data_IF_392900575539
#
_entry.id   IF_392900575539
#
_cell.length_a   1.000
_cell.length_b   1.000
_cell.length_c   1.000
_cell.angle_alpha   90.00
_cell.angle_beta   90.00
_cell.angle_gamma   90.00
#
_symmetry.space_group_name_H-M   'P 1'
#
loop_
_entity.id
_entity.type
_entity.pdbx_description
1 polymer ?
#
# COMPACT_ATOMS: atom_id res chain seq x y z
N UNK A 1 -4.66 2.51 -26.99
CA UNK A 1 -4.84 1.84 -25.43
C UNK A 1 -6.31 1.39 -25.07
N UNK A 2 -6.58 0.53 -24.84
CA UNK A 2 -7.83 0.13 -24.49
C UNK A 2 -7.66 0.28 -22.83
N UNK A 3 -8.77 0.83 -22.26
CA UNK A 3 -9.35 1.05 -20.64
C UNK A 3 -10.35 -0.19 -20.13
N UNK A 4 -9.88 -0.53 -19.03
CA UNK A 4 -10.99 -1.66 -18.75
C UNK A 4 -10.97 -1.35 -16.85
N UNK A 5 -12.08 -1.43 -16.56
CA UNK A 5 -12.44 -1.22 -14.79
C UNK A 5 -12.19 -2.33 -14.24
N UNK A 6 -11.40 -2.24 -13.04
CA UNK A 6 -11.18 -3.24 -12.29
C UNK A 6 -12.25 -4.47 -12.09
N UNK A 7 -13.47 -4.41 -11.97
CA UNK A 7 -14.69 -4.96 -11.51
C UNK A 7 -14.86 -5.84 -13.35
N UNK A 8 -14.71 -5.59 -13.98
CA UNK A 8 -14.31 -6.07 -15.09
C UNK A 8 -13.09 -7.43 -15.25
N UNK A 9 -12.13 -6.67 -14.33
CA UNK A 9 -10.45 -7.87 -14.79
C UNK A 9 -10.72 -8.61 -13.53
N UNK A 10 -10.83 -8.21 -12.34
CA UNK A 10 -11.07 -8.82 -10.76
C UNK A 10 -11.36 -10.56 -10.96
N UNK A 11 -12.45 -11.00 -11.64
CA UNK A 11 -13.09 -12.39 -11.39
C UNK A 11 -12.22 -13.26 -12.33
N UNK A 12 -11.42 -12.70 -13.05
CA UNK A 12 -10.34 -13.45 -13.87
C UNK A 12 -9.03 -13.38 -12.81
N UNK A 13 -8.80 -12.82 -12.13
CA UNK A 13 -7.62 -13.01 -11.04
C UNK A 13 -7.82 -14.35 -9.78
N UNK A 14 -6.94 -14.54 -9.38
CA UNK A 14 -6.82 -15.45 -8.55
C UNK A 14 -7.05 -15.00 -6.91
N UNK A 15 -6.99 -15.65 -5.60
CA UNK A 15 -7.34 -15.13 -4.42
C UNK A 15 -5.95 -14.90 -4.02
N UNK A 16 -5.54 -14.06 -3.28
CA UNK A 16 -3.97 -13.63 -2.72
C UNK A 16 -3.73 -14.07 -1.34
N UNK A 17 -3.07 -15.83 -1.07
CA UNK A 17 -3.16 -16.08 0.11
C UNK A 17 -2.61 -15.39 1.06
N UNK A 18 -1.73 -14.46 0.68
CA UNK A 18 -0.16 -13.72 1.38
C UNK A 18 -0.41 -12.34 1.60
N UNK A 19 -1.57 -11.46 1.90
CA UNK A 19 -1.64 -10.10 2.10
C UNK A 19 -0.99 -9.74 3.64
N UNK A 20 -0.44 -8.41 3.34
CA UNK A 20 0.07 -7.57 4.73
C UNK A 20 -1.31 -7.58 5.79
N UNK A 21 -2.10 -7.48 5.16
CA UNK A 21 -3.12 -7.30 6.41
C UNK A 21 -4.51 -8.26 6.08
N UNK A 22 -5.38 -8.22 6.76
CA UNK A 22 -6.98 -8.88 6.56
C UNK A 22 -7.59 -8.14 5.40
N UNK A 23 -7.73 -9.58 4.36
CA UNK A 23 -8.71 -8.62 3.14
C UNK A 23 -10.09 -9.08 4.21
N UNK A 24 -10.88 -7.49 4.19
CA UNK A 24 -12.20 -7.44 4.35
C UNK A 24 -13.14 -6.42 3.60
N UNK A 25 -12.33 -6.21 2.63
CA UNK A 25 -13.34 -4.96 2.03
C UNK A 25 -13.23 -5.20 0.51
N UNK A 26 -14.76 -5.69 0.08
CA UNK A 26 -14.64 -6.11 -1.20
C UNK A 26 -14.51 -5.10 -1.87
N UNK A 27 -14.06 -3.80 -2.07
CA UNK A 27 -13.24 -2.90 -3.28
C UNK A 27 -11.81 -2.76 -3.44
N UNK A 28 -11.18 -3.69 -1.95
CA UNK A 28 -9.47 -3.52 -2.17
C UNK A 28 -9.66 -5.19 -2.67
N UNK A 29 -10.44 -6.44 -1.90
CA UNK A 29 -10.49 -7.80 -2.40
C UNK A 29 -10.43 -7.88 -4.14
N UNK A 30 -10.88 -7.09 -4.74
CA UNK A 30 -11.57 -6.91 -5.87
C UNK A 30 -10.04 -6.11 -6.82
N UNK A 31 -9.37 -5.51 -6.06
CA UNK A 31 -7.89 -4.74 -6.64
C UNK A 31 -6.63 -5.48 -6.43
N UNK A 32 -6.80 -6.02 -5.46
CA UNK A 32 -5.74 -7.54 -5.25
C UNK A 32 -6.06 -8.76 -6.62
N UNK A 33 -7.22 -8.76 -6.21
CA UNK A 33 -7.62 -9.94 -7.65
C UNK A 33 -7.03 -8.98 -9.26
N UNK A 34 -7.55 -7.78 -9.53
CA UNK A 34 -7.50 -7.37 -10.40
C UNK A 34 -5.29 -7.21 -10.77
N UNK A 35 -4.53 -6.69 -9.87
CA UNK A 35 -3.38 -6.90 -9.69
C UNK A 35 -2.73 -7.72 -9.71
N UNK A 36 -3.36 -9.04 -9.33
CA UNK A 36 -2.59 -10.74 -9.69
C UNK A 36 -2.84 -10.90 -11.02
N UNK A 37 -4.16 -10.93 -11.72
CA UNK A 37 -4.39 -11.23 -13.22
C UNK A 37 -3.71 -10.71 -14.37
N UNK A 38 -3.30 -9.35 -13.59
CA UNK A 38 -2.49 -7.86 -14.09
C UNK A 38 -1.17 -8.24 -13.94
N UNK A 39 -0.66 -8.97 -13.00
CA UNK A 39 0.63 -9.08 -12.77
C UNK A 39 1.30 -10.24 -14.04
N UNK A 40 0.71 -11.03 -13.76
CA UNK A 40 0.81 -12.47 -14.48
C UNK A 40 0.32 -12.36 -15.85
N UNK A 41 0.05 -11.46 -16.45
CA UNK A 41 -0.89 -11.35 -18.02
C UNK A 41 0.09 -10.36 -18.80
N UNK A 42 0.74 -10.49 -19.40
CA UNK A 42 1.39 -9.82 -20.90
C UNK A 42 0.52 -8.76 -21.59
N UNK A 43 0.64 -6.77 -21.55
CA UNK A 43 0.52 -6.39 -22.05
C UNK A 43 -1.26 -5.90 -21.37
N UNK A 44 -0.96 -5.88 -20.07
CA UNK A 44 -2.24 -5.18 -19.24
C UNK A 44 -1.07 -4.34 -18.19
N UNK A 45 -1.41 -3.31 -17.58
CA UNK A 45 -0.96 -2.18 -16.64
C UNK A 45 -2.11 -2.01 -15.68
N UNK A 46 -1.84 -1.47 -14.74
CA UNK A 46 -2.64 -0.72 -13.68
C UNK A 46 -2.20 0.44 -13.66
N UNK A 47 -3.34 1.28 -13.69
CA UNK A 47 -3.57 2.40 -13.01
C UNK A 47 -4.32 3.11 -12.48
N UNK A 48 -3.97 3.09 -10.64
CA UNK A 48 -4.71 3.00 -9.56
C UNK A 48 -4.78 4.55 -9.46
N UNK A 49 -6.33 4.95 -9.35
CA UNK A 49 -6.88 5.85 -8.55
C UNK A 49 -7.02 5.78 -7.04
N UNK A 50 -6.47 6.72 -6.24
CA UNK A 50 -6.08 6.83 -5.11
C UNK A 50 -6.89 8.84 -4.59
N UNK A 51 -7.28 8.66 -3.55
CA UNK A 51 -8.15 10.26 -3.02
C UNK A 51 -7.25 10.85 -1.63
N UNK A 52 -6.68 10.54 -1.30
CA UNK A 52 -5.33 10.87 0.03
C UNK A 52 -4.21 10.27 0.16
N UNK A 53 -4.64 8.95 -0.20
CA UNK A 53 -3.52 7.90 0.55
C UNK A 53 -3.72 7.83 2.18
N UNK A 54 -4.98 8.08 2.51
CA UNK A 54 -5.10 7.49 3.81
C UNK A 54 -5.77 6.36 4.41
N UNK A 55 -4.99 5.94 5.82
CA UNK A 55 -5.66 4.78 6.12
C UNK A 55 -5.63 3.85 5.42
N UNK A 56 -6.58 2.78 5.20
CA UNK A 56 -6.64 1.58 4.07
C UNK A 56 -6.21 1.67 2.92
N UNK A 57 -6.12 2.91 2.46
CA UNK A 57 -5.54 3.28 0.85
C UNK A 57 -4.31 3.33 0.64
N UNK A 58 -3.73 3.76 1.56
CA UNK A 58 -1.85 3.90 1.53
C UNK A 58 -1.59 2.10 1.66
N UNK A 59 -1.96 1.71 2.47
CA UNK A 59 -1.83 -0.12 2.96
C UNK A 59 -2.12 -1.24 1.36
N UNK A 60 -3.19 -0.18 0.79
CA UNK A 60 -3.67 -0.94 -0.48
C UNK A 60 -2.38 -1.04 -1.35
N UNK A 61 -2.04 0.24 -1.84
CA UNK A 61 -1.63 0.69 -2.89
C UNK A 61 -0.16 0.24 -2.80
N UNK A 62 0.16 -0.13 -1.48
CA UNK A 62 1.69 -0.82 -0.93
C UNK A 62 1.50 -2.29 -1.62
N UNK A 63 -0.09 -2.43 -0.90
CA UNK A 63 0.01 -4.02 -1.43
C UNK A 63 0.01 -4.48 -2.81
N UNK A 64 -0.83 -3.42 -3.59
CA UNK A 64 -0.78 -3.65 -4.98
C UNK A 64 0.43 -3.68 -5.83
N UNK A 65 1.32 -2.66 -5.59
CA UNK A 65 2.77 -2.23 -5.74
C UNK A 65 3.58 -3.60 -5.66
N UNK A 66 3.63 -4.57 -4.32
CA UNK A 66 4.21 -5.84 -3.73
C UNK A 66 3.93 -6.86 -5.29
N UNK A 67 2.61 -6.86 -5.21
CA UNK A 67 1.91 -8.16 -5.95
C UNK A 67 2.35 -7.77 -7.51
N UNK A 68 2.12 -6.86 -7.75
CA UNK A 68 2.77 -6.06 -9.47
C UNK A 68 4.45 -6.40 -9.93
N UNK A 69 4.86 -5.88 -8.25
CA UNK A 69 6.23 -5.78 -8.30
C UNK A 69 7.00 -7.31 -8.52
N UNK A 70 6.43 -8.07 -7.94
CA UNK A 70 6.29 -9.78 -8.08
C UNK A 70 7.01 -10.39 -9.05
N UNK A 71 6.07 -9.80 -10.31
CA UNK A 71 6.61 -10.17 -11.75
C UNK A 71 6.94 -9.46 -12.56
N UNK A 72 7.91 -8.05 -12.01
CA UNK A 72 8.44 -7.11 -12.72
C UNK A 72 7.22 -6.06 -13.54
N UNK A 73 6.02 -6.01 -13.78
CA UNK A 73 5.00 -4.68 -13.24
C UNK A 73 5.28 -3.97 -13.09
N UNK A 74 4.92 -2.65 -13.70
CA UNK A 74 4.84 -1.17 -13.47
C UNK A 74 3.37 -0.85 -12.70
N UNK A 75 3.67 -0.19 -10.85
CA UNK A 75 3.19 0.32 -10.35
C UNK A 75 2.39 1.46 -10.76
N UNK A 76 1.47 2.40 -11.23
CA UNK A 76 0.95 3.45 -11.78
C UNK A 76 0.01 4.25 -10.47
N UNK A 77 -0.09 4.47 -9.96
CA UNK A 77 -0.88 5.22 -8.95
C UNK A 77 -0.81 6.61 -9.08
N UNK A 78 -2.35 7.02 -9.28
CA UNK A 78 -2.72 8.42 -9.20
C UNK A 78 -3.43 8.99 -8.12
N UNK A 79 -2.97 10.22 -7.79
CA UNK A 79 -3.40 10.78 -6.65
C UNK A 79 -4.87 11.73 -7.26
N UNK A 80 -5.58 11.82 -7.09
CA UNK A 80 -7.02 12.64 -7.41
C UNK A 80 -7.61 13.58 -6.08
N UNK A 81 -7.22 14.33 -5.76
CA UNK A 81 -8.24 15.39 -4.95
C UNK A 81 -8.62 16.72 -5.53
N UNK A 82 -9.17 17.30 -5.30
CA UNK A 82 -9.99 18.66 -5.46
C UNK A 82 -8.72 19.42 -6.14
N UNK A 83 -8.15 19.69 -5.49
CA UNK A 83 -6.61 20.25 -5.89
C UNK A 83 -5.83 19.92 -7.02
N UNK A 84 -5.84 18.62 -7.28
CA UNK A 84 -5.26 17.69 -8.49
C UNK A 84 -4.66 18.29 -9.84
N UNK A 85 -3.14 18.77 -10.19
CA UNK A 85 -2.53 18.66 -11.01
C UNK A 85 -3.09 18.12 -12.48
N UNK A 86 -4.17 18.00 -13.07
CA UNK A 86 -4.14 17.17 -14.17
C UNK A 86 -2.61 17.18 -15.23
N UNK A 87 -1.90 18.01 -15.17
CA UNK A 87 -0.49 18.06 -15.57
C UNK A 87 0.59 17.38 -15.32
N UNK A 88 0.33 16.89 -13.98
CA UNK A 88 1.09 15.70 -13.35
C UNK A 88 0.50 13.92 -13.60
N UNK A 89 -0.75 14.52 -13.65
CA UNK A 89 -1.94 12.69 -14.16
C UNK A 89 -1.18 12.68 -15.63
N UNK A 90 -0.94 13.90 -16.43
CA UNK A 90 -1.01 13.76 -18.16
C UNK A 90 0.71 13.16 -17.87
N UNK A 91 1.46 13.48 -17.27
CA UNK A 91 3.01 13.19 -17.24
C UNK A 91 3.22 11.89 -16.78
N UNK A 92 2.55 11.19 -16.06
CA UNK A 92 2.56 9.91 -15.49
C UNK A 92 2.08 8.96 -16.16
N UNK A 93 0.66 8.98 -16.82
CA UNK A 93 0.17 8.76 -18.22
C UNK A 93 1.15 8.29 -18.96
N UNK A 94 1.73 9.51 -19.69
CA UNK A 94 3.03 9.28 -20.72
C UNK A 94 3.83 8.74 -20.57
N UNK A 95 4.05 8.78 -19.18
CA UNK A 95 5.32 7.46 -18.85
C UNK A 95 5.18 5.90 -18.77
N UNK A 96 3.92 6.09 -18.27
CA UNK A 96 3.71 4.57 -18.66
C UNK A 96 3.32 3.72 -19.66
N UNK A 97 2.63 5.12 -20.79
CA UNK A 97 2.54 4.51 -22.44
C UNK A 97 3.83 4.52 -22.89
N UNK A 98 4.98 5.39 -22.51
CA UNK A 98 5.89 5.17 -23.22
C UNK A 98 6.77 3.95 -22.91
N UNK A 99 6.51 3.63 -21.15
CA UNK A 99 7.25 1.92 -20.89
C UNK A 99 6.56 0.85 -21.84
N UNK A 100 5.52 0.78 -21.94
CA UNK A 100 4.73 0.04 -22.72
C UNK A 100 4.82 -0.10 -24.12
N UNK A 101 5.23 0.81 -24.16
CA UNK A 101 5.77 0.79 -26.05
C UNK A 101 7.41 0.49 -26.46
N UNK A 102 7.91 0.49 -25.12
CA UNK A 102 8.97 0.14 -25.54
C UNK A 102 9.16 -1.38 -24.68
N UNK A 103 8.46 -1.78 -23.87
CA UNK A 103 8.19 -3.65 -23.96
C UNK A 103 7.65 -4.00 -24.92
N UNK A 104 6.93 -3.44 -25.87
CA UNK A 104 5.98 -4.02 -26.88
C UNK A 104 7.41 -4.34 -28.01
N UNK A 105 8.02 -2.81 -28.04
CA UNK A 105 9.06 -3.10 -28.88
C UNK A 105 10.60 -4.15 -28.85
N UNK A 106 10.42 -4.55 -27.26
CA UNK A 106 11.62 -5.40 -27.41
C UNK A 106 11.16 -6.90 -27.31
N UNK A 107 10.11 -6.92 -26.90
CA UNK A 107 9.15 -8.20 -27.70
C UNK A 107 9.68 -8.92 -29.64
N UNK A 108 9.78 -7.59 -30.22
CA UNK A 108 9.60 -7.75 -31.11
C UNK A 108 11.18 -7.65 -31.64
N UNK A 109 12.18 -7.13 -30.67
CA UNK A 109 13.38 -7.42 -30.74
C UNK A 109 14.23 -7.29 -30.36
N UNK A 110 14.83 -9.12 -29.69
CA UNK A 110 15.11 -9.15 -28.16
C UNK A 110 16.89 -8.96 -28.48
N UNK A 111 17.51 -8.53 -29.77
CA UNK A 111 18.88 -8.10 -29.35
C UNK A 111 19.00 -6.79 -29.32
N UNK A 112 18.06 -6.07 -28.53
CA UNK A 112 17.86 -4.88 -28.13
C UNK A 112 18.70 -4.74 -26.75
N UNK A 113 19.96 -3.58 -26.23
CA UNK A 113 20.93 -3.49 -25.20
C UNK A 113 19.57 -3.99 -24.09
N UNK A 114 20.40 -4.74 -23.05
CA UNK A 114 19.66 -4.54 -21.78
C UNK A 114 20.12 -3.07 -21.14
N UNK A 115 19.06 -2.32 -21.31
CA UNK A 115 18.85 -1.21 -20.43
C UNK A 115 18.29 -0.83 -19.16
N UNK A 116 18.96 -0.74 -18.07
CA UNK A 116 18.21 -0.92 -16.71
C UNK A 116 18.30 -2.29 -16.11
N UNK A 117 19.10 -2.38 -15.52
CA UNK A 117 18.54 -3.13 -13.92
C UNK A 117 17.44 -2.28 -12.78
N UNK A 118 16.60 -2.29 -12.90
CA UNK A 118 15.64 -2.23 -11.89
C UNK A 118 16.24 -3.03 -10.82
N UNK A 119 17.64 -2.05 -9.94
CA UNK A 119 17.60 -2.50 -8.50
C UNK A 119 16.04 -3.49 -8.01
N UNK A 120 16.27 -5.02 -7.86
CA UNK A 120 15.22 -5.72 -7.21
C UNK A 120 14.96 -4.61 -5.82
N UNK A 121 13.64 -3.77 -5.89
CA UNK A 121 13.83 -3.35 -4.50
C UNK A 121 13.58 -4.87 -3.89
N UNK A 122 13.84 -4.15 -2.70
CA UNK A 122 14.18 -5.56 -1.32
C UNK A 122 12.68 -5.96 -1.38
N UNK A 123 12.63 -7.30 -1.70
CA UNK A 123 11.66 -8.08 -0.73
C UNK A 123 11.44 -8.05 0.37
N UNK A 124 10.63 -6.97 0.66
CA UNK A 124 10.43 -7.17 2.51
C UNK A 124 10.03 -8.41 2.99
N UNK A 125 10.58 -9.42 3.46
CA UNK A 125 10.03 -10.76 3.75
C UNK A 125 9.38 -10.14 4.86
N UNK A 126 7.87 -9.75 5.08
CA UNK A 126 7.22 -9.14 5.99
C UNK A 126 7.16 -10.54 6.97
N UNK A 127 7.82 -11.10 7.77
CA UNK A 127 8.36 -12.10 8.99
C UNK A 127 7.41 -11.50 9.98
N UNK A 128 6.04 -11.59 9.45
CA UNK A 128 5.14 -11.03 10.95
C UNK A 128 5.19 -11.77 12.25
N UNK A 129 5.58 -11.14 13.60
CA UNK A 129 6.01 -11.45 14.41
C UNK A 129 4.61 -11.57 15.25
N UNK A 130 4.35 -13.02 15.21
CA UNK A 130 3.27 -13.46 16.05
C UNK A 130 3.73 -12.93 17.28
N UNK A 131 2.56 -11.99 17.81
CA UNK A 131 2.34 -12.14 19.22
C UNK A 131 1.96 -12.72 19.82
N UNK A 132 2.79 -13.51 21.10
CA UNK A 132 3.04 -14.68 22.00
C UNK A 132 2.14 -14.16 23.52
N UNK A 133 2.42 -15.53 23.72
CA UNK A 133 1.48 -15.21 25.63
C UNK A 133 3.03 -14.61 26.40
N UNK A 134 4.06 -15.44 26.35
CA UNK A 134 5.25 -14.60 26.58
C UNK A 134 5.39 -13.29 26.49
N UNK A 135 5.59 -12.91 25.08
CA UNK A 135 5.32 -11.26 24.61
C UNK A 135 4.47 -10.31 25.21
N UNK A 136 3.14 -10.85 25.57
CA UNK A 136 2.30 -10.17 26.75
C UNK A 136 2.53 -10.14 27.43
N UNK A 137 3.35 -10.66 28.56
CA UNK A 137 3.99 -10.54 29.70
C UNK A 137 5.50 -9.48 30.16
N UNK A 138 6.34 -9.52 28.60
CA UNK A 138 7.46 -9.17 28.75
C UNK A 138 7.61 -7.45 27.86
N UNK A 139 6.36 -7.72 26.76
CA UNK A 139 6.25 -6.40 25.87
C UNK A 139 5.65 -5.34 26.62
N UNK A 140 5.86 -3.96 26.35
CA UNK A 140 5.10 -2.90 26.54
C UNK A 140 4.41 -2.70 24.96
N UNK A 141 3.08 -2.89 25.32
CA UNK A 141 2.17 -2.05 24.32
C UNK A 141 1.86 -0.51 24.09
N UNK A 142 2.32 -0.15 23.32
CA UNK A 142 2.40 1.35 23.06
C UNK A 142 1.11 1.73 22.51
N UNK A 143 -0.01 2.80 23.05
CA UNK A 143 -0.84 2.62 22.05
C UNK A 143 -1.24 4.38 21.80
N UNK A 144 -1.49 4.64 20.38
CA UNK A 144 -1.79 5.98 20.07
C UNK A 144 -3.01 6.83 20.70
N UNK A 145 -2.94 7.86 21.61
CA UNK A 145 -4.79 8.14 21.63
C UNK A 145 -5.55 9.03 20.38
N UNK A 146 -6.15 8.49 20.57
CA UNK A 146 -7.33 8.15 19.21
C UNK A 146 -9.03 8.82 19.40
N UNK A 147 -9.24 8.56 20.75
CA UNK A 147 -10.26 8.88 21.28
C UNK A 147 -10.49 8.59 22.81
N UNK A 148 -10.17 10.08 23.40
CA UNK A 148 -9.51 10.09 25.06
C UNK A 148 -11.01 9.33 25.88
N UNK A 149 -12.25 9.42 25.46
CA UNK A 149 -13.19 8.84 25.85
C UNK A 149 -13.26 7.37 26.03
N UNK A 150 -12.94 6.81 24.93
CA UNK A 150 -12.94 5.30 24.55
C UNK A 150 -11.72 5.02 25.07
N UNK A 151 -10.77 4.98 25.21
CA UNK A 151 -9.57 5.02 24.93
C UNK A 151 -9.03 4.51 26.27
N UNK A 152 -9.23 5.89 27.74
CA UNK A 152 -9.79 5.39 28.68
C UNK A 152 -10.34 4.73 29.54
N UNK A 153 -11.07 4.03 28.83
CA UNK A 153 -12.26 2.64 29.52
C UNK A 153 -11.30 1.48 29.47
N UNK A 154 -10.72 1.23 27.58
CA UNK A 154 -9.83 0.05 27.27
C UNK A 154 -8.82 -0.01 27.88
N UNK A 155 -8.07 1.44 28.63
CA UNK A 155 -6.14 0.97 29.14
C UNK A 155 -6.86 -0.19 30.26
N UNK A 156 -7.47 0.41 31.37
CA UNK A 156 -8.10 -0.42 32.32
C UNK A 156 -8.47 -2.41 32.78
N UNK A 157 -9.24 -2.16 31.21
CA UNK A 157 -9.99 -3.17 30.57
C UNK A 157 -8.58 -4.49 30.29
N UNK A 158 -7.70 -3.95 29.42
CA UNK A 158 -6.37 -4.38 28.72
C UNK A 158 -5.53 -4.61 29.97
N UNK A 159 -5.15 -3.84 30.58
CA UNK A 159 -4.39 -3.83 31.44
C UNK A 159 -5.11 -4.97 32.84
N UNK A 160 -6.50 -4.94 33.23
CA UNK A 160 -6.87 -6.13 33.76
C UNK A 160 -6.58 -7.53 33.02
N UNK A 161 -7.06 -7.82 32.21
CA UNK A 161 -6.60 -8.87 30.69
C UNK A 161 -4.75 -8.95 31.55
N UNK A 162 -4.06 -8.57 32.30
CA UNK A 162 -2.76 -9.15 32.02
C UNK A 162 -1.98 -8.54 31.08
N UNK A 163 -2.37 -7.23 29.82
CA UNK A 163 -1.63 -7.22 29.00
C UNK A 163 -0.55 -5.72 29.90
N UNK A 164 0.64 -5.80 29.46
CA UNK A 164 1.00 -4.70 29.84
C UNK A 164 1.35 -3.27 28.82
N UNK A 165 0.07 -2.53 29.04
CA UNK A 165 -0.32 -1.68 27.95
C UNK A 165 -0.27 -0.27 28.29
N UNK A 166 0.22 0.68 27.59
CA UNK A 166 0.36 1.97 28.16
C UNK A 166 -0.22 2.93 26.95
N UNK A 167 -1.00 3.42 27.66
CA UNK A 167 -2.10 4.85 26.39
C UNK A 167 -1.34 5.83 26.09
N UNK A 168 -0.61 6.91 25.25
CA UNK A 168 0.44 7.13 24.94
C UNK A 168 -0.89 9.03 25.03
N UNK A 169 0.19 9.26 25.47
CA UNK A 169 -0.63 11.49 25.90
C UNK A 169 -0.97 12.10 24.04
N UNK A 170 -2.09 12.76 24.40
CA UNK A 170 -2.44 13.30 23.16
C UNK A 170 -1.35 13.67 22.64
N UNK A 171 -1.20 14.13 21.37
CA UNK A 171 0.06 14.29 20.49
C UNK A 171 -0.01 15.50 20.50
N UNK A 172 1.69 16.45 20.35
CA UNK A 172 1.80 17.97 20.67
C UNK A 172 1.55 17.95 19.36
N UNK A 173 2.07 19.34 18.97
CA UNK A 173 2.99 19.80 17.90
C UNK A 173 4.05 19.52 17.39
N UNK A 174 5.20 19.41 18.61
CA UNK A 174 6.23 18.87 18.55
C UNK A 174 6.31 17.90 17.88
N UNK A 175 5.33 16.65 18.69
CA UNK A 175 4.69 15.32 18.18
C UNK A 175 4.96 15.71 16.62
N UNK A 176 4.38 15.98 16.01
CA UNK A 176 3.71 16.15 14.40
C UNK A 176 5.38 16.60 13.46
N UNK A 177 5.89 17.52 14.49
CA UNK A 177 6.56 18.52 13.94
C UNK A 177 8.06 17.06 13.61
N UNK A 178 7.90 16.18 14.15
CA UNK A 178 8.95 14.82 14.39
C UNK A 178 8.44 14.04 13.83
N UNK A 179 7.13 13.61 13.71
CA UNK A 179 6.70 12.87 12.77
C UNK A 179 6.79 13.02 11.27
N UNK A 180 7.03 14.53 11.07
CA UNK A 180 6.49 14.84 9.53
C UNK A 180 8.67 14.55 9.00
N UNK A 181 9.59 14.61 10.03
CA UNK A 181 10.52 14.07 9.32
C UNK A 181 10.93 12.26 9.19
N UNK A 182 10.49 11.67 9.62
CA UNK A 182 10.29 10.22 9.09
C UNK A 182 9.56 9.85 8.95
N UNK A 183 8.02 10.36 8.66
CA UNK A 183 6.72 9.90 8.06
C UNK A 183 6.61 10.50 6.23
N UNK A 184 6.09 9.58 5.50
CA UNK A 184 6.23 10.37 4.24
C UNK A 184 5.08 10.85 4.22
N UNK A 185 4.79 12.48 3.72
CA UNK A 185 4.05 13.60 3.59
C UNK A 185 2.39 13.04 3.33
N UNK A 186 2.61 12.06 2.14
CA UNK A 186 1.37 11.44 0.98
C UNK A 186 0.01 10.49 2.79
N UNK A 187 0.86 10.60 3.46
CA UNK A 187 0.61 9.58 4.56
C UNK A 187 -0.28 10.78 5.50
N UNK A 188 -2.04 10.06 5.75
CA UNK A 188 -2.92 10.80 6.53
C UNK A 188 -2.54 11.35 7.92
N UNK A 189 -2.97 12.24 8.42
CA UNK A 189 -2.92 13.21 9.34
C UNK A 189 -2.64 12.33 10.79
N UNK A 190 -3.45 11.60 11.31
CA UNK A 190 -3.14 10.31 12.47
C UNK A 190 -2.20 9.60 11.71
N UNK A 191 -1.21 9.53 11.11
CA UNK A 191 -0.27 8.61 10.96
C UNK A 191 0.82 9.32 10.85
N UNK A 192 1.11 10.57 10.75
CA UNK A 192 1.98 11.23 11.71
C UNK A 192 1.96 11.32 12.55
#
# INVERSE_FOLDING_TARGET
MAVLTEDGVAPLGNEIKHLRVVDQWSYHSRLYRAAEFVSRTEGFQIVELNSFGCGLDSIVADQVKDILSANHKIHTLLKIDEGTNLGAVTIRLRSLQSVMERSLRRHHNPEAPEEVVVEKLPTYDYNRVVFTEEMRKTYKILVPQMSPLHFSLLEPVLQHEGYNFEMLPAPTRDDIEVGLKYINNDACYPAI
#
